data_IF_101583244163
#
_entry.id   IF_101583244163
#
_cell.length_a   1.000
_cell.length_b   1.000
_cell.length_c   1.000
_cell.angle_alpha   90.00
_cell.angle_beta   90.00
_cell.angle_gamma   90.00
#
_symmetry.space_group_name_H-M   'P 1'
#
loop_
_entity.id
_entity.type
_entity.pdbx_description
1 polymer ?
#
# COMPACT_ATOMS: atom_id res chain seq x y z
N UNK A 1 2.19 -12.18 11.07
CA UNK A 1 3.92 -12.01 10.98
C UNK A 1 4.00 -10.50 11.97
N UNK A 2 5.60 -10.58 11.95
CA UNK A 2 5.44 -9.37 12.85
C UNK A 2 5.11 -8.30 12.67
N UNK A 3 4.09 -8.03 11.73
CA UNK A 3 3.43 -6.36 11.47
C UNK A 3 2.20 -6.84 11.99
N UNK A 4 1.54 -7.90 11.86
CA UNK A 4 0.69 -7.54 12.47
C UNK A 4 0.33 -7.76 14.16
N UNK A 5 1.68 -8.35 14.25
CA UNK A 5 2.04 -8.59 16.06
C UNK A 5 1.97 -6.82 16.23
N UNK A 6 2.80 -5.86 15.50
CA UNK A 6 2.50 -4.94 15.49
C UNK A 6 1.45 -3.93 15.54
N UNK A 7 0.77 -3.76 14.86
CA UNK A 7 -0.58 -3.53 15.00
C UNK A 7 -1.86 -3.73 15.59
N UNK A 8 -1.89 -5.52 15.35
CA UNK A 8 -3.02 -6.39 16.20
C UNK A 8 -2.73 -6.41 17.94
N UNK A 9 -1.53 -5.95 18.25
CA UNK A 9 -1.43 -5.45 19.91
C UNK A 9 -1.16 -4.20 20.27
N UNK A 10 -1.18 -3.32 19.87
CA UNK A 10 -1.10 -1.58 19.86
C UNK A 10 -2.20 -1.33 20.69
N UNK A 11 -2.37 -1.41 21.98
CA UNK A 11 -3.21 -0.13 22.91
C UNK A 11 -4.24 0.43 22.10
N UNK A 12 -3.09 1.45 21.38
CA UNK A 12 -3.18 2.56 20.76
C UNK A 12 -4.46 2.25 19.66
N UNK A 13 -4.04 1.76 18.90
CA UNK A 13 -4.46 0.98 17.70
C UNK A 13 -5.91 0.92 18.15
N UNK A 14 -5.82 -0.28 18.98
CA UNK A 14 -7.45 -0.86 19.44
C UNK A 14 -8.07 0.32 19.58
N UNK A 15 -7.33 1.25 20.63
CA UNK A 15 -8.36 2.75 20.90
C UNK A 15 -9.16 3.08 19.87
N UNK A 16 -8.60 3.55 18.79
CA UNK A 16 -8.80 4.45 18.02
C UNK A 16 -9.83 3.53 17.04
N UNK A 17 -9.99 2.16 16.98
CA UNK A 17 -10.37 1.37 15.75
C UNK A 17 -11.62 1.18 16.90
N UNK A 18 -11.94 1.24 18.39
CA UNK A 18 -12.80 1.54 18.87
C UNK A 18 -14.01 2.34 19.12
N UNK A 19 -13.11 3.52 18.77
CA UNK A 19 -13.87 4.72 18.59
C UNK A 19 -14.97 4.74 17.13
N UNK A 20 -13.95 4.18 16.14
CA UNK A 20 -14.82 3.91 14.87
C UNK A 20 -15.25 3.29 14.54
N UNK A 21 -15.36 2.20 15.43
CA UNK A 21 -16.30 0.83 15.41
C UNK A 21 -17.50 1.64 16.51
N UNK A 22 -17.35 2.10 17.66
CA UNK A 22 -18.93 2.86 18.34
C UNK A 22 -19.84 4.06 17.54
N UNK A 23 -18.99 4.28 16.61
CA UNK A 23 -19.54 5.69 15.95
C UNK A 23 -20.30 4.48 14.99
N UNK A 24 -19.79 3.64 13.73
CA UNK A 24 -20.35 3.00 12.77
C UNK A 24 -21.18 2.50 13.72
N UNK A 25 -21.21 1.67 14.59
CA UNK A 25 -22.70 1.30 15.46
C UNK A 25 -24.00 2.14 15.76
N UNK A 26 -23.33 3.28 16.37
CA UNK A 26 -24.77 4.68 16.40
C UNK A 26 -24.99 5.01 15.15
N UNK A 27 -24.00 4.91 13.44
CA UNK A 27 -24.74 5.79 12.74
C UNK A 27 -26.04 4.29 12.50
N UNK A 28 -25.52 3.26 12.05
CA UNK A 28 -25.81 2.04 11.97
C UNK A 28 -27.63 1.60 12.45
N UNK A 29 -27.06 2.05 13.92
CA UNK A 29 -28.65 2.24 14.58
C UNK A 29 -29.46 3.09 14.33
N UNK A 30 -29.08 4.62 13.82
CA UNK A 30 -29.96 5.97 13.25
C UNK A 30 -30.67 5.31 12.25
N UNK A 31 -29.77 4.39 11.68
CA UNK A 31 -30.65 4.66 9.88
C UNK A 31 -31.45 3.42 10.14
N UNK A 32 -30.72 2.34 10.53
CA UNK A 32 -32.10 0.86 11.34
C UNK A 32 -32.51 1.59 11.72
N UNK A 33 -33.03 2.56 12.57
CA UNK A 33 -34.11 2.79 13.12
C UNK A 33 -35.19 3.34 12.40
N UNK A 34 -35.08 4.06 11.02
CA UNK A 34 -35.96 4.87 9.83
C UNK A 34 -35.74 3.84 9.18
N UNK A 35 -35.82 2.70 8.79
CA UNK A 35 -36.03 1.85 8.01
C UNK A 35 -35.34 0.16 8.33
N UNK A 36 -36.19 -0.27 9.42
CA UNK A 36 -35.70 -1.70 10.12
C UNK A 36 -35.29 -3.04 9.20
N UNK A 37 -35.82 -2.84 7.95
CA UNK A 37 -35.65 -4.34 7.11
C UNK A 37 -34.42 -4.04 6.18
N UNK A 38 -33.83 -2.58 6.23
CA UNK A 38 -32.96 -2.20 5.01
C UNK A 38 -31.68 -2.32 5.67
N UNK A 39 -30.70 -3.76 5.08
CA UNK A 39 -29.64 -3.28 5.53
C UNK A 39 -28.62 -2.76 5.41
N UNK A 40 -27.81 -2.49 6.61
CA UNK A 40 -26.85 -1.12 6.05
C UNK A 40 -25.84 -1.57 5.50
N UNK A 41 -25.44 -0.67 4.62
CA UNK A 41 -23.80 -1.42 3.92
C UNK A 41 -22.45 0.01 3.87
N UNK A 42 -22.18 -1.18 4.31
CA UNK A 42 -20.83 -0.50 4.93
C UNK A 42 -18.99 -1.21 4.04
N UNK A 43 -18.82 0.15 3.69
CA UNK A 43 -17.44 -0.37 2.81
C UNK A 43 -16.31 0.04 3.76
N UNK A 44 -15.37 -0.53 3.88
CA UNK A 44 -14.11 -0.14 4.26
C UNK A 44 -12.50 -0.27 3.16
N UNK A 45 -12.61 0.56 3.05
CA UNK A 45 -11.13 1.09 1.95
C UNK A 45 -9.94 0.74 2.69
N UNK A 46 -8.76 -0.06 1.92
CA UNK A 46 -7.78 -0.22 2.48
C UNK A 46 -7.55 -1.13 3.20
N UNK A 47 -8.80 -2.01 3.58
CA UNK A 47 -8.66 -2.85 4.92
C UNK A 47 -7.45 -3.80 5.62
N UNK A 48 -6.67 -3.95 4.66
CA UNK A 48 -5.34 -4.51 4.73
C UNK A 48 -4.90 -5.54 5.84
N UNK A 49 -4.51 -5.71 6.75
CA UNK A 49 -4.60 -7.28 7.80
C UNK A 49 -6.24 -7.20 8.49
N UNK A 50 -7.08 -6.18 8.48
CA UNK A 50 -7.96 -6.10 9.03
C UNK A 50 -8.24 -5.65 10.31
N UNK A 51 -7.27 -4.97 11.21
CA UNK A 51 -7.57 -4.71 12.38
C UNK A 51 -8.64 -3.98 12.43
N UNK A 52 -9.12 -2.96 11.69
CA UNK A 52 -9.59 -1.90 11.88
C UNK A 52 -11.42 -2.92 11.69
N UNK A 53 -11.35 -3.86 10.74
CA UNK A 53 -12.50 -4.72 10.25
C UNK A 53 -12.69 -5.90 11.43
N UNK A 54 -11.93 -6.59 12.01
CA UNK A 54 -12.15 -6.71 13.28
C UNK A 54 -12.97 -6.30 14.61
N UNK A 55 -12.27 -4.84 15.07
CA UNK A 55 -13.26 -4.33 16.27
C UNK A 55 -14.83 -4.01 15.31
N UNK A 56 -14.56 -3.42 14.12
CA UNK A 56 -16.50 -2.83 13.35
C UNK A 56 -17.45 -4.13 13.43
N UNK A 57 -16.73 -5.15 13.21
CA UNK A 57 -17.59 -6.49 13.04
C UNK A 57 -17.98 -7.28 14.23
N UNK A 58 -17.31 -7.28 15.33
CA UNK A 58 -18.04 -7.19 16.63
C UNK A 58 -18.18 -6.41 17.26
N UNK A 59 -18.32 -4.96 17.34
CA UNK A 59 -19.40 -4.43 17.41
C UNK A 59 -20.84 -4.26 16.85
N UNK A 60 -20.75 -4.61 15.75
CA UNK A 60 -21.83 -4.86 14.90
C UNK A 60 -22.96 -6.06 14.67
N UNK A 61 -22.48 -7.25 14.82
CA UNK A 61 -22.37 -7.99 15.23
C UNK A 61 -23.15 -7.95 16.92
N UNK A 62 -22.55 -7.89 18.09
CA UNK A 62 -23.21 -7.43 19.25
C UNK A 62 -24.28 -6.75 19.44
N UNK A 63 -24.29 -5.92 18.82
CA UNK A 63 -25.54 -4.79 18.39
C UNK A 63 -26.79 -5.51 17.05
N UNK A 64 -26.32 -6.59 17.01
CA UNK A 64 -27.61 -7.51 16.34
C UNK A 64 -28.10 -6.30 15.11
N UNK A 65 -27.40 -6.17 14.71
CA UNK A 65 -27.42 -5.09 13.32
C UNK A 65 -27.82 -5.84 12.09
N UNK A 66 -28.60 -5.28 10.88
CA UNK A 66 -28.70 -6.20 9.63
C UNK A 66 -27.81 -5.75 8.80
N UNK A 67 -26.57 -6.19 7.92
CA UNK A 67 -25.73 -5.35 7.58
C UNK A 67 -25.47 -5.95 5.87
N UNK A 68 -25.10 -5.26 5.70
CA UNK A 68 -23.81 -5.81 4.20
C UNK A 68 -22.72 -5.32 4.27
N UNK A 69 -21.45 -5.78 4.49
CA UNK A 69 -19.84 -5.73 4.65
C UNK A 69 -19.45 -5.56 3.51
N UNK A 70 -18.44 -4.72 2.80
CA UNK A 70 -17.43 -4.82 1.35
C UNK A 70 -15.98 -4.39 2.16
N UNK A 71 -15.68 -5.44 2.01
CA UNK A 71 -14.06 -5.44 2.80
C UNK A 71 -13.44 -5.01 1.42
N UNK A 72 -12.84 -4.34 1.23
CA UNK A 72 -12.00 -3.95 -0.32
C UNK A 72 -10.25 -3.31 0.36
N UNK A 73 -9.83 -3.41 -0.65
CA UNK A 73 -8.36 -2.88 -0.95
C UNK A 73 -7.96 -3.42 -2.20
N UNK A 74 -6.66 -2.80 -2.38
CA UNK A 74 -5.95 -2.81 -3.71
C UNK A 74 -5.21 -4.10 -4.10
N UNK A 75 -4.66 -4.62 -2.83
CA UNK A 75 -4.13 -5.73 -2.80
C UNK A 75 -5.01 -7.30 -2.71
N UNK A 76 -4.75 -7.88 -3.91
CA UNK A 76 -5.45 -9.46 -3.97
C UNK A 76 -4.75 -10.19 -3.21
N UNK A 77 -3.78 -9.89 -2.23
CA UNK A 77 -3.47 -10.45 -0.66
C UNK A 77 -4.05 -10.54 -0.10
N UNK A 78 -4.83 -9.33 0.47
CA UNK A 78 -5.26 -8.91 1.66
C UNK A 78 -6.51 -8.57 1.48
N UNK A 79 -7.07 -9.18 -0.15
CA UNK A 79 -8.42 -9.29 0.10
C UNK A 79 -8.63 -11.01 0.08
N UNK A 80 -7.46 -12.14 -0.26
CA UNK A 80 -7.45 -13.01 0.19
C UNK A 80 -7.61 -13.99 1.82
N UNK A 81 -6.77 -12.58 2.23
CA UNK A 81 -6.39 -12.89 3.72
C UNK A 81 -8.05 -12.57 4.36
N UNK A 82 -8.42 -11.49 4.26
CA UNK A 82 -9.68 -10.91 4.81
C UNK A 82 -10.86 -12.00 4.29
N UNK A 83 -11.05 -12.80 3.40
CA UNK A 83 -11.35 -14.07 3.31
C UNK A 83 -11.60 -15.24 4.02
N UNK A 84 -10.01 -15.11 4.10
CA UNK A 84 -10.25 -16.60 5.12
C UNK A 84 -9.90 -15.96 6.85
N UNK A 85 -10.12 -14.48 6.76
CA UNK A 85 -9.78 -14.46 8.04
C UNK A 85 -11.26 -13.74 8.86
N UNK A 86 -12.41 -13.28 7.50
CA UNK A 86 -13.53 -12.69 8.19
C UNK A 86 -14.42 -13.12 7.72
N UNK A 87 -14.47 -14.17 6.41
CA UNK A 87 -15.35 -14.87 5.61
C UNK A 87 -16.29 -15.79 6.02
N UNK A 88 -15.69 -16.46 6.85
CA UNK A 88 -16.14 -17.60 7.57
C UNK A 88 -17.84 -17.60 8.14
N UNK A 89 -18.72 -18.24 7.72
CA UNK A 89 -19.78 -17.93 8.62
C UNK A 89 -20.71 -16.03 8.59
N UNK A 90 -20.42 -15.51 7.53
CA UNK A 90 -20.71 -14.29 7.28
C UNK A 90 -20.80 -13.88 6.06
N UNK A 91 -22.00 -14.71 5.32
CA UNK A 91 -22.23 -14.32 4.38
C UNK A 91 -22.36 -13.19 3.89
N UNK A 92 -23.73 -12.20 4.47
CA UNK A 92 -23.24 -10.46 4.30
C UNK A 92 -21.74 -10.15 4.11
N UNK A 93 -20.54 -10.70 4.31
CA UNK A 93 -19.67 -10.08 3.68
C UNK A 93 -19.44 -10.14 2.49
N UNK A 94 -18.93 -9.57 1.56
CA UNK A 94 -18.28 -9.96 0.66
C UNK A 94 -16.48 -8.90 0.20
N UNK A 95 -15.69 -9.75 -0.37
CA UNK A 95 -14.56 -8.95 -0.78
C UNK A 95 -14.36 -8.66 -1.93
N UNK A 96 -13.54 -7.81 -2.30
CA UNK A 96 -13.68 -6.74 -3.29
C UNK A 96 -12.05 -5.95 -3.57
N UNK A 97 -11.49 -5.80 -4.55
CA UNK A 97 -10.68 -4.86 -5.28
C UNK A 97 -11.53 -3.65 -5.28
N UNK A 98 -10.87 -2.49 -4.77
CA UNK A 98 -10.96 -1.69 -5.30
C UNK A 98 -9.83 -0.21 -4.67
N UNK A 99 -9.29 0.32 -6.18
CA UNK A 99 -8.65 1.20 -5.92
C UNK A 99 -8.99 2.58 -5.69
N UNK A 100 -8.30 3.12 -4.93
CA UNK A 100 -9.47 4.98 -4.10
C UNK A 100 -8.82 5.59 -5.26
N UNK A 101 -8.43 4.96 -6.06
CA UNK A 101 -7.91 6.42 -7.33
C UNK A 101 -9.25 5.71 -8.44
N UNK A 102 -9.75 5.18 -8.01
CA UNK A 102 -10.54 4.88 -9.48
C UNK A 102 -12.39 5.47 -8.58
N UNK A 103 -12.81 5.73 -8.94
CA UNK A 103 -14.47 5.52 -8.63
C UNK A 103 -15.22 4.62 -8.44
N UNK A 104 -15.71 4.56 -7.36
CA UNK A 104 -16.70 3.40 -6.67
C UNK A 104 -17.35 2.92 -7.98
N UNK A 105 -17.37 1.69 -7.97
CA UNK A 105 -18.56 0.74 -9.40
C UNK A 105 -19.21 0.04 -9.07
N UNK A 106 -20.49 -0.38 -9.98
CA UNK A 106 -20.98 -1.81 -9.67
C UNK A 106 -20.35 -2.64 -9.54
N UNK A 107 -19.41 -3.07 -9.80
CA UNK A 107 -18.42 -4.26 -9.22
C UNK A 107 -17.86 -4.49 -8.50
N UNK A 108 -17.93 -3.37 -7.42
CA UNK A 108 -17.94 -3.37 -5.81
C UNK A 108 -19.18 -3.69 -4.93
N UNK A 109 -20.15 -3.18 -5.48
CA UNK A 109 -21.24 -3.28 -5.05
C UNK A 109 -22.42 -3.51 -5.65
N UNK A 110 -23.53 -4.75 -4.84
CA UNK A 110 -24.68 -4.82 -5.43
C UNK A 110 -25.63 -3.59 -6.03
N UNK A 111 -25.23 -2.39 -4.73
CA UNK A 111 -26.43 -1.44 -5.34
C UNK A 111 -24.94 -0.34 -5.66
N UNK A 112 -25.31 0.96 -6.22
CA UNK A 112 -24.49 2.04 -6.36
C UNK A 112 -24.56 3.05 -5.22
N UNK A 113 -25.20 2.64 -4.02
CA UNK A 113 -24.62 3.73 -3.19
C UNK A 113 -24.81 2.99 -1.65
N UNK A 114 -23.46 3.03 -0.31
CA UNK A 114 -23.16 2.17 0.76
C UNK A 114 -23.70 3.62 1.79
N UNK A 115 -23.95 3.44 3.11
CA UNK A 115 -24.06 4.24 4.39
C UNK A 115 -23.30 4.62 5.01
N UNK A 116 -22.30 3.67 4.94
CA UNK A 116 -20.96 4.30 5.69
C UNK A 116 -19.94 3.74 5.28
N UNK A 117 -18.60 4.30 4.62
CA UNK A 117 -17.51 4.40 4.41
C UNK A 117 -16.67 4.20 5.07
N UNK A 118 -15.56 3.57 5.38
CA UNK A 118 -14.54 3.43 6.58
C UNK A 118 -13.43 3.56 5.74
N UNK A 119 -12.18 4.42 6.66
CA UNK A 119 -10.74 4.29 6.15
C UNK A 119 -9.89 4.46 6.96
N UNK A 120 -9.11 3.67 7.21
CA UNK A 120 -8.04 3.98 8.34
C UNK A 120 -6.85 3.66 7.81
N UNK A 121 -5.97 4.66 7.89
CA UNK A 121 -4.37 4.94 7.73
C UNK A 121 -4.18 4.81 6.09
N UNK A 122 -5.04 4.73 5.23
CA UNK A 122 -5.14 4.39 4.29
C UNK A 122 -5.38 5.83 2.80
N UNK A 123 -6.19 6.61 3.51
CA UNK A 123 -6.05 8.26 2.35
C UNK A 123 -4.57 8.69 2.33
N UNK A 124 -3.63 9.09 3.08
CA UNK A 124 -2.50 9.58 3.42
C UNK A 124 -1.90 8.92 2.43
N UNK A 125 -1.80 7.84 2.05
CA UNK A 125 -0.96 6.67 1.04
C UNK A 125 -1.28 7.12 -0.54
N UNK A 126 -2.72 8.28 -0.78
CA UNK A 126 -3.01 8.44 -1.88
C UNK A 126 -2.50 9.59 -2.85
N UNK A 127 -1.86 9.30 -3.84
CA UNK A 127 -1.37 10.72 -4.82
C UNK A 127 -1.76 11.83 -4.75
N UNK A 128 -3.43 12.08 -4.56
CA UNK A 128 -3.96 13.00 -4.50
C UNK A 128 -5.17 12.77 -3.41
N UNK A 129 -5.24 14.02 -2.87
CA UNK A 129 -5.90 13.34 -1.46
C UNK A 129 -7.78 13.58 -1.84
N UNK A 130 -7.32 14.72 -2.89
CA UNK A 130 -8.96 15.23 -2.65
C UNK A 130 -9.83 14.27 -4.12
N UNK A 131 -8.57 14.19 -5.10
CA UNK A 131 -9.24 12.87 -5.80
C UNK A 131 -9.60 11.93 -4.70
N UNK A 132 -9.49 11.05 -3.74
CA UNK A 132 -9.16 9.77 -3.53
C UNK A 132 -10.93 10.15 -2.52
N UNK A 133 -10.71 11.31 -1.62
CA UNK A 133 -11.77 11.54 -1.35
C UNK A 133 -13.03 11.85 -2.11
N UNK A 134 -13.32 12.46 -3.26
CA UNK A 134 -14.51 12.85 -4.13
C UNK A 134 -14.78 11.31 -4.52
N UNK A 135 -13.49 10.35 -4.40
CA UNK A 135 -13.83 8.75 -4.93
C UNK A 135 -14.98 8.00 -3.62
N UNK A 136 -14.03 8.20 -2.55
CA UNK A 136 -14.90 7.93 -1.34
C UNK A 136 -16.51 8.60 -1.49
N UNK A 137 -16.55 9.90 -1.54
CA UNK A 137 -17.60 10.44 -1.49
C UNK A 137 -18.65 9.47 -2.45
N UNK A 138 -18.42 9.43 -3.60
CA UNK A 138 -19.28 9.06 -4.90
C UNK A 138 -19.44 7.28 -4.63
N UNK A 139 -19.14 6.59 -3.50
CA UNK A 139 -19.56 4.97 -3.18
C UNK A 139 -20.99 5.83 -1.91
N UNK A 140 -20.93 6.74 -1.09
CA UNK A 140 -22.07 6.99 -0.31
C UNK A 140 -23.30 7.55 -0.90
N UNK A 141 -24.26 7.28 -0.39
CA UNK A 141 -25.37 7.68 -0.09
C UNK A 141 -25.65 8.87 0.08
N UNK A 142 -27.11 9.96 -0.30
CA UNK A 142 -27.03 11.18 0.70
C UNK A 142 -27.42 10.69 2.05
N UNK A 143 -26.95 11.88 2.67
CA UNK A 143 -26.53 11.72 4.04
C UNK A 143 -25.49 10.58 4.59
N UNK A 144 -24.87 9.18 3.86
CA UNK A 144 -24.04 8.71 4.10
C UNK A 144 -22.90 9.11 4.90
N UNK A 145 -22.04 8.61 5.44
CA UNK A 145 -21.19 8.99 6.46
C UNK A 145 -19.62 8.71 6.17
N UNK A 146 -18.57 9.39 5.87
CA UNK A 146 -17.23 9.05 5.64
C UNK A 146 -16.43 8.65 7.10
N UNK A 147 -16.20 7.81 7.64
CA UNK A 147 -15.22 7.35 8.59
C UNK A 147 -13.62 7.39 8.64
N UNK A 148 -13.31 8.83 8.99
CA UNK A 148 -11.70 8.01 9.23
C UNK A 148 -10.80 8.09 9.98
N UNK A 149 -10.34 7.16 10.41
CA UNK A 149 -8.96 7.47 11.23
C UNK A 149 -7.50 7.01 10.73
N UNK A 150 -6.90 8.32 11.02
CA UNK A 150 -5.44 9.05 10.19
C UNK A 150 -4.64 9.06 11.21
N UNK A 151 -3.41 9.02 10.88
CA UNK A 151 -2.17 9.62 12.05
C UNK A 151 -2.33 10.94 11.23
N UNK A 152 -2.66 12.11 12.22
CA UNK A 152 -2.55 13.23 11.69
C UNK A 152 -1.54 14.08 12.37
N UNK A 153 -0.20 13.93 12.91
CA UNK A 153 0.80 14.06 13.30
C UNK A 153 2.38 13.55 12.58
N UNK A 154 3.28 14.39 12.15
CA UNK A 154 4.41 14.21 11.89
C UNK A 154 5.03 13.29 13.62
N UNK A 155 5.56 11.85 13.45
CA UNK A 155 6.42 11.44 14.17
C UNK A 155 7.68 10.78 13.90
N UNK A 156 8.85 11.01 14.70
CA UNK A 156 9.80 10.26 14.46
C UNK A 156 9.72 8.74 13.77
N UNK A 157 9.51 8.32 14.61
CA UNK A 157 8.84 6.71 14.50
C UNK A 157 8.56 6.49 12.89
N UNK A 158 7.03 6.98 12.61
CA UNK A 158 6.45 7.70 11.18
C UNK A 158 7.58 7.60 10.29
N UNK A 159 8.31 8.33 10.30
CA UNK A 159 9.34 8.88 9.44
C UNK A 159 10.49 8.14 9.29
N UNK A 160 11.24 7.96 9.95
CA UNK A 160 11.77 6.76 10.30
C UNK A 160 11.63 4.94 9.80
N UNK A 161 10.23 4.70 9.71
CA UNK A 161 10.11 3.26 9.37
C UNK A 161 9.41 3.58 8.04
N UNK A 162 8.31 4.01 7.54
CA UNK A 162 7.61 4.42 6.61
C UNK A 162 8.23 5.33 5.80
N UNK A 163 9.04 6.35 6.14
CA UNK A 163 9.59 7.59 5.47
C UNK A 163 11.17 6.86 4.25
N UNK A 164 11.37 5.73 4.72
CA UNK A 164 12.51 4.65 3.87
C UNK A 164 11.45 3.73 3.11
N UNK A 165 9.63 3.78 2.76
CA UNK A 165 9.31 3.35 1.75
C UNK A 165 8.95 4.65 0.61
N UNK A 166 9.07 4.34 -0.41
CA UNK A 166 9.04 5.54 -1.90
C UNK A 166 7.73 5.61 -2.04
N UNK A 167 6.42 4.53 -1.58
CA UNK A 167 5.35 4.82 -1.30
C UNK A 167 4.91 5.77 -0.72
N UNK A 168 5.78 6.49 0.70
CA UNK A 168 5.50 7.46 1.47
C UNK A 168 5.60 8.91 0.76
N UNK A 169 6.35 9.16 -0.25
CA UNK A 169 6.54 9.85 -0.88
C UNK A 169 5.83 10.11 -2.46
N UNK A 170 4.95 9.35 -2.72
CA UNK A 170 4.39 9.47 -4.14
C UNK A 170 3.25 10.21 -4.51
N UNK A 171 3.50 11.08 -3.48
CA UNK A 171 2.13 12.23 -3.45
C UNK A 171 2.04 13.38 -4.17
N UNK A 172 1.62 14.11 -5.12
CA UNK A 172 1.76 14.76 -5.69
C UNK A 172 1.11 16.28 -5.50
N UNK A 173 -0.15 16.34 -4.23
CA UNK A 173 -0.70 17.67 -4.08
C UNK A 173 0.21 18.09 -2.46
N UNK A 174 1.38 18.27 -2.32
CA UNK A 174 2.14 18.86 -0.97
C UNK A 174 1.85 19.79 -0.58
N UNK A 175 0.95 20.94 -0.98
CA UNK A 175 0.40 22.19 -0.44
C UNK A 175 -0.94 21.17 0.45
N UNK A 176 -1.55 20.36 0.70
CA UNK A 176 -2.55 19.83 1.31
C UNK A 176 -1.75 19.37 2.36
N UNK A 177 -0.48 18.90 2.33
CA UNK A 177 0.27 18.11 3.43
C UNK A 177 0.55 18.80 4.49
N UNK A 178 1.07 17.76 5.29
CA UNK A 178 2.02 18.67 6.06
C UNK A 178 3.34 18.72 5.65
N UNK A 179 4.31 19.43 6.02
CA UNK A 179 5.56 19.44 5.28
C UNK A 179 6.60 18.10 5.79
N UNK A 180 6.58 17.56 4.61
CA UNK A 180 7.97 16.81 4.33
C UNK A 180 7.08 15.81 4.86
N UNK A 181 5.89 15.15 4.72
CA UNK A 181 5.06 14.05 5.24
C UNK A 181 3.71 14.07 4.37
N UNK A 182 3.47 12.84 3.48
CA UNK A 182 1.92 12.19 3.11
C UNK A 182 0.80 12.78 3.95
N UNK A 183 0.82 13.07 5.41
CA UNK A 183 -0.06 13.11 6.30
C UNK A 183 -0.78 14.14 6.18
N UNK A 184 -1.74 14.87 6.71
CA UNK A 184 -2.58 16.17 6.82
C UNK A 184 -2.96 16.04 8.39
N UNK A 185 -3.14 17.39 9.00
CA UNK A 185 -3.33 17.58 10.00
C UNK A 185 -4.88 17.54 10.41
N UNK A 186 -5.33 18.18 11.28
CA UNK A 186 -6.67 17.61 11.67
C UNK A 186 -7.72 19.03 10.64
N UNK A 187 -7.09 20.09 10.78
CA UNK A 187 -7.56 21.47 10.21
C UNK A 187 -7.63 20.74 8.65
N UNK A 188 -6.21 20.35 8.09
CA UNK A 188 -6.22 20.06 7.02
C UNK A 188 -7.23 18.98 6.26
N UNK A 189 -7.44 18.03 7.29
CA UNK A 189 -8.43 16.95 6.88
C UNK A 189 -9.98 17.47 6.77
N UNK A 190 -10.35 18.65 7.55
CA UNK A 190 -11.49 19.09 7.55
C UNK A 190 -11.80 20.39 6.63
N UNK A 191 -10.40 20.58 6.13
CA UNK A 191 -10.38 21.57 4.66
C UNK A 191 -10.72 21.07 3.24
N UNK A 192 -10.07 19.52 3.51
CA UNK A 192 -10.17 18.61 2.19
C UNK A 192 -11.28 17.95 2.21
N UNK A 193 -12.08 18.12 3.17
CA UNK A 193 -13.77 16.98 3.51
C UNK A 193 -14.65 18.33 2.97
N UNK A 194 -14.06 19.51 3.82
CA UNK A 194 -15.31 20.34 2.88
C UNK A 194 -14.82 20.86 1.45
N UNK A 195 -13.81 21.00 0.89
CA UNK A 195 -13.54 21.21 -0.59
C UNK A 195 -14.36 20.57 -1.15
N UNK A 196 -14.30 18.83 -0.91
CA UNK A 196 -15.26 17.81 -1.81
C UNK A 196 -16.46 18.21 -1.22
N UNK A 197 -17.07 18.52 -0.26
CA UNK A 197 -18.39 18.86 -0.43
C UNK A 197 -18.69 18.33 0.92
N UNK A 198 -18.34 17.47 1.75
CA UNK A 198 -18.98 16.66 3.04
C UNK A 198 -19.05 18.42 3.67
N UNK A 199 -20.49 18.38 4.42
CA UNK A 199 -21.18 19.57 4.77
C UNK A 199 -21.01 19.32 6.54
N UNK A 200 -20.80 18.50 6.97
CA UNK A 200 -20.25 18.21 8.37
C UNK A 200 -19.86 17.68 8.58
N UNK A 201 -18.49 17.86 9.49
CA UNK A 201 -17.10 16.95 9.50
C UNK A 201 -17.13 17.51 11.16
N UNK A 202 -16.61 16.25 11.83
CA UNK A 202 -15.79 16.43 12.91
C UNK A 202 -15.53 15.53 13.59
N UNK A 203 -14.31 15.96 14.69
CA UNK A 203 -13.41 14.94 15.44
C UNK A 203 -14.52 14.25 16.72
N UNK A 204 -14.15 13.18 17.02
CA UNK A 204 -14.65 11.73 17.69
C UNK A 204 -13.80 11.76 18.65
N UNK A 205 -12.23 11.97 18.24
CA UNK A 205 -11.37 12.09 19.55
C UNK A 205 -10.07 12.92 19.41
N UNK A 206 -10.24 13.86 19.95
CA UNK A 206 -8.98 15.01 19.80
C UNK A 206 -7.40 14.13 19.96
N UNK A 207 -6.92 14.75 18.89
CA UNK A 207 -5.44 14.15 18.30
C UNK A 207 -4.59 14.39 19.46
N UNK A 208 -4.11 13.74 20.70
CA UNK A 208 -2.95 13.94 21.52
C UNK A 208 -1.30 14.20 21.04
N UNK A 209 -1.16 14.33 21.18
CA UNK A 209 0.52 14.78 20.56
C UNK A 209 1.44 13.50 21.12
N UNK A 210 1.19 12.75 22.00
CA UNK A 210 1.80 11.58 21.92
C UNK A 210 1.16 10.78 20.85
N UNK A 211 -0.11 10.17 20.29
CA UNK A 211 -0.80 9.30 19.81
C UNK A 211 -0.52 9.65 18.27
N UNK A 212 -0.65 11.14 18.10
CA UNK A 212 -0.52 11.48 16.26
C UNK A 212 -1.29 10.83 15.84
N UNK A 213 -2.71 10.01 16.00
CA UNK A 213 -3.48 9.81 14.88
C UNK A 213 -5.49 10.35 15.63
N UNK A 214 -6.02 10.39 14.58
CA UNK A 214 -7.74 10.85 15.04
C UNK A 214 -8.22 10.47 14.56
N UNK A 215 -9.86 9.74 14.53
CA UNK A 215 -11.35 9.04 14.01
C UNK A 215 -11.75 10.95 13.90
N UNK A 216 -12.40 11.54 12.57
CA UNK A 216 -12.85 11.82 11.95
C UNK A 216 -14.06 11.25 11.15
N UNK A 217 -15.40 11.98 11.41
CA UNK A 217 -16.84 11.78 11.13
C UNK A 217 -17.32 12.88 9.71
N UNK A 218 -17.74 12.44 8.99
CA UNK A 218 -17.91 13.29 7.62
C UNK A 218 -19.14 12.68 6.99
N UNK A 219 -20.38 13.85 6.83
CA UNK A 219 -21.74 13.64 6.42
C UNK A 219 -21.26 13.99 4.60
N UNK A 220 -22.17 12.78 4.16
CA UNK A 220 -22.18 13.59 2.45
C UNK A 220 -23.49 14.23 1.77
N UNK A 221 -23.47 15.11 1.50
CA UNK A 221 -24.54 15.55 0.79
C UNK A 221 -25.17 14.94 -0.38
N UNK A 222 -24.82 13.95 -0.99
CA UNK A 222 -24.74 13.08 -1.90
C UNK A 222 -24.74 13.70 -3.19
N UNK A 223 -24.15 15.19 -3.36
CA UNK A 223 -23.90 15.81 -4.14
C UNK A 223 -21.94 15.56 -4.70
N UNK A 224 -21.99 14.77 -6.06
CA UNK A 224 -20.81 15.08 -6.97
C UNK A 224 -20.87 16.36 -7.45
N UNK A 225 -19.92 17.13 -7.48
CA UNK A 225 -19.85 17.99 -7.96
C UNK A 225 -19.12 17.10 -10.05
N UNK A 226 -19.75 17.54 -10.71
CA UNK A 226 -19.33 16.60 -11.69
C UNK A 226 -18.57 17.92 -12.36
N UNK A 227 -17.23 17.70 -11.92
CA UNK A 227 -16.09 18.53 -12.65
C UNK A 227 -15.90 18.03 -14.09
N UNK A 228 -16.41 18.72 -14.83
CA UNK A 228 -16.49 18.45 -16.46
C UNK A 228 -15.17 17.99 -16.66
N UNK A 229 -14.59 16.73 -17.30
CA UNK A 229 -13.57 15.98 -17.44
C UNK A 229 -13.06 16.99 -17.59
N UNK A 230 -11.76 17.62 -16.75
CA UNK A 230 -10.52 18.18 -17.85
C UNK A 230 -9.95 16.88 -18.44
N UNK A 231 -10.40 16.35 -19.58
CA UNK A 231 -9.88 15.20 -20.02
C UNK A 231 -8.60 15.42 -19.90
N UNK A 232 -8.36 14.20 -18.75
CA UNK A 232 -6.99 13.53 -18.70
C UNK A 232 -6.61 13.30 -20.17
N UNK A 233 -5.58 13.95 -20.91
CA UNK A 233 -5.07 13.65 -22.17
C UNK A 233 -4.61 11.68 -21.48
N UNK A 234 -4.84 10.82 -22.62
CA UNK A 234 -4.57 9.78 -21.98
C UNK A 234 -3.07 9.93 -22.10
N UNK A 235 -2.58 9.54 -20.38
CA UNK A 235 -1.17 9.56 -20.40
C UNK A 235 -0.99 8.32 -21.49
N UNK A 236 -0.41 9.07 -22.73
CA UNK A 236 0.39 7.77 -23.70
C UNK A 236 0.76 6.17 -22.89
N UNK A 237 0.33 5.52 -22.67
CA UNK A 237 0.65 4.39 -22.68
C UNK A 237 1.87 4.17 -23.62
N UNK A 238 3.29 3.97 -22.88
CA UNK A 238 4.49 3.77 -23.26
C UNK A 238 4.54 2.65 -24.46
N UNK A 239 4.65 2.55 -25.66
CA UNK A 239 4.43 1.43 -26.61
C UNK A 239 4.71 0.21 -26.16
N UNK A 240 4.08 -0.72 -25.66
CA UNK A 240 4.31 -2.16 -25.45
C UNK A 240 5.21 -2.67 -25.92
N UNK A 241 6.35 -3.03 -25.52
CA UNK A 241 7.42 -3.66 -26.05
C UNK A 241 6.80 -5.07 -26.55
N UNK A 242 7.11 -4.85 -27.98
CA UNK A 242 7.34 -5.98 -28.60
C UNK A 242 8.69 -6.64 -28.74
N UNK A 243 8.70 -7.31 -27.91
CA UNK A 243 10.09 -8.53 -28.61
C UNK A 243 9.73 -9.67 -27.54
N UNK A 244 9.56 -10.50 -28.34
CA UNK A 244 9.46 -12.04 -27.40
C UNK A 244 11.48 -12.15 -28.21
N UNK A 245 11.86 -12.06 -27.06
CA UNK A 245 13.09 -12.23 -26.88
C UNK A 245 12.94 -13.72 -26.37
N UNK A 246 14.05 -14.82 -26.59
CA UNK A 246 14.29 -16.19 -26.24
C UNK A 246 14.63 -15.61 -24.53
N UNK A 247 13.15 -16.11 -23.75
CA UNK A 247 12.86 -16.12 -22.12
C UNK A 247 14.50 -16.88 -21.60
N UNK A 248 14.84 -16.95 -20.90
CA UNK A 248 16.30 -17.34 -19.69
C UNK A 248 15.61 -17.68 -18.52
N UNK A 249 16.59 -18.60 -18.38
CA UNK A 249 15.88 -19.44 -17.25
C UNK A 249 15.56 -18.35 -15.87
N UNK A 250 15.89 -17.33 -15.66
CA UNK A 250 15.88 -16.03 -15.28
C UNK A 250 14.54 -15.57 -15.05
N UNK A 251 13.99 -15.18 -16.07
CA UNK A 251 12.63 -15.21 -16.56
C UNK A 251 11.74 -16.56 -15.29
N UNK A 252 11.95 -17.37 -15.86
CA UNK A 252 11.28 -18.39 -15.26
C UNK A 252 11.58 -18.56 -13.54
N UNK A 253 12.91 -18.62 -13.25
CA UNK A 253 13.32 -18.00 -11.54
C UNK A 253 12.39 -17.04 -11.01
N UNK A 254 12.41 -16.21 -11.23
CA UNK A 254 11.37 -14.54 -11.30
C UNK A 254 9.61 -14.87 -11.45
N UNK A 255 9.30 -15.60 -11.91
CA UNK A 255 7.80 -16.11 -12.14
C UNK A 255 7.53 -16.75 -11.20
N UNK A 256 8.51 -17.90 -10.85
CA UNK A 256 8.04 -18.96 -9.79
C UNK A 256 8.69 -18.63 -8.65
N UNK A 257 9.12 -17.69 -8.35
CA UNK A 257 9.27 -16.79 -6.66
C UNK A 257 8.29 -16.09 -6.59
N UNK A 258 7.58 -15.37 -7.72
CA UNK A 258 6.14 -14.54 -7.74
C UNK A 258 5.21 -15.13 -7.56
N UNK A 259 5.04 -16.12 -8.19
CA UNK A 259 4.02 -17.33 -8.20
C UNK A 259 3.46 -17.94 -6.14
N UNK A 260 5.15 -18.26 -6.07
CA UNK A 260 4.95 -18.54 -4.95
C UNK A 260 4.60 -18.05 -3.59
N UNK A 261 4.99 -16.87 -3.84
CA UNK A 261 4.87 -15.56 -2.60
C UNK A 261 3.45 -14.88 -2.94
N UNK A 262 2.80 -15.36 -3.54
CA UNK A 262 1.60 -14.75 -4.12
C UNK A 262 0.62 -15.88 -3.61
N UNK A 263 1.17 -17.08 -3.73
CA UNK A 263 0.23 -18.01 -3.46
C UNK A 263 -0.99 -18.40 -5.03
N UNK A 264 -0.13 -18.39 -6.20
CA UNK A 264 -0.22 -18.74 -7.04
C UNK A 264 -0.33 -19.40 -7.99
N UNK A 265 -0.67 -20.35 -9.29
CA UNK A 265 -0.35 -20.82 -10.17
C UNK A 265 0.41 -19.81 -11.23
N UNK A 266 1.55 -20.76 -11.51
CA UNK A 266 3.03 -19.74 -12.40
C UNK A 266 2.21 -19.29 -14.02
N UNK A 267 1.22 -20.66 -14.55
CA UNK A 267 0.18 -20.07 -15.66
C UNK A 267 -0.23 -18.94 -15.31
N UNK A 268 -0.54 -18.01 -14.00
CA UNK A 268 -1.37 -17.07 -14.48
C UNK A 268 -0.91 -15.69 -14.30
N UNK A 269 0.88 -16.10 -13.79
CA UNK A 269 1.50 -14.70 -13.92
C UNK A 269 2.24 -14.51 -15.44
N UNK A 270 1.84 -13.42 -15.91
CA UNK A 270 2.19 -12.65 -17.08
C UNK A 270 3.56 -11.67 -16.94
N UNK A 271 4.55 -12.38 -17.89
CA UNK A 271 5.93 -11.50 -17.69
C UNK A 271 5.86 -9.67 -17.94
N UNK A 272 5.20 -9.23 -18.08
CA UNK A 272 5.09 -7.79 -18.76
C UNK A 272 3.98 -7.41 -18.03
N UNK A 273 3.55 -7.98 -17.24
CA UNK A 273 2.06 -7.31 -16.37
C UNK A 273 2.67 -6.75 -14.99
N UNK A 274 2.52 -5.08 -14.32
CA UNK A 274 3.62 -4.72 -13.11
C UNK A 274 3.17 -5.67 -12.06
N UNK A 275 4.04 -5.90 -11.04
CA UNK A 275 3.85 -6.79 -9.92
C UNK A 275 2.75 -5.95 -9.20
N UNK A 276 2.55 -4.84 -8.98
CA UNK A 276 1.30 -3.89 -8.36
C UNK A 276 0.04 -4.37 -8.85
N UNK A 277 -0.36 -4.50 -10.44
CA UNK A 277 -1.54 -5.52 -10.81
C UNK A 277 -1.82 -7.08 -10.52
N UNK A 278 -0.83 -7.62 -9.27
CA UNK A 278 -0.51 -8.93 -8.64
C UNK A 278 -0.94 -8.52 -7.35
N UNK A 279 -0.51 -7.51 -6.85
CA UNK A 279 -0.96 -6.93 -5.26
C UNK A 279 0.44 -7.50 -4.78
N UNK A 280 1.48 -7.08 -5.28
CA UNK A 280 3.00 -6.81 -4.29
C UNK A 280 3.13 -5.73 -4.01
N UNK A 281 2.74 -5.76 -2.65
CA UNK A 281 2.40 -4.95 -1.54
C UNK A 281 4.38 -4.85 -1.43
N UNK A 282 4.54 -4.12 -0.18
CA UNK A 282 6.16 -3.95 0.73
C UNK A 282 6.84 -5.19 1.10
N UNK A 283 5.43 -5.89 1.92
CA UNK A 283 5.33 -7.07 2.41
C UNK A 283 5.89 -7.86 1.62
N UNK A 284 5.07 -8.70 0.67
CA UNK A 284 4.83 -9.27 -0.31
C UNK A 284 6.34 -8.99 -1.36
N UNK A 285 6.77 -8.43 -1.35
CA UNK A 285 7.91 -8.13 -2.50
C UNK A 285 9.18 -8.26 -1.48
N UNK A 286 8.96 -7.76 0.22
CA UNK A 286 10.26 -8.08 1.07
C UNK A 286 10.47 -9.45 0.72
N UNK A 287 9.24 -10.11 0.70
CA UNK A 287 9.46 -11.72 0.65
C UNK A 287 10.31 -12.42 -0.25
N UNK A 288 9.51 -11.52 -1.88
CA UNK A 288 9.70 -11.73 -3.01
C UNK A 288 11.44 -11.90 -3.32
N UNK A 289 11.88 -10.57 -2.80
CA UNK A 289 13.15 -10.56 -2.37
C UNK A 289 14.13 -11.22 -1.97
N UNK A 290 13.60 -11.85 -0.11
CA UNK A 290 14.12 -13.18 0.33
C UNK A 290 14.73 -14.10 -0.35
N UNK A 291 13.81 -14.41 -1.13
CA UNK A 291 13.60 -15.77 -2.40
C UNK A 291 14.10 -16.02 -2.94
N UNK A 292 14.15 -14.62 -4.09
CA UNK A 292 15.28 -14.57 -5.15
C UNK A 292 16.75 -14.30 -4.39
N UNK A 293 16.93 -13.79 -3.38
CA UNK A 293 17.96 -13.74 -3.06
C UNK A 293 18.82 -15.16 -2.48
N UNK A 294 17.58 -15.89 -1.95
CA UNK A 294 17.83 -17.63 -1.53
C UNK A 294 18.27 -18.14 -2.55
N UNK A 295 17.32 -18.13 -3.83
CA UNK A 295 17.50 -18.72 -5.41
C UNK A 295 18.70 -18.55 -5.65
N UNK A 296 19.12 -17.25 -5.90
CA UNK A 296 20.31 -16.50 -6.48
C UNK A 296 21.58 -16.45 -5.66
N UNK A 297 21.57 -16.74 -4.44
CA UNK A 297 22.59 -16.60 -4.10
C UNK A 297 23.33 -14.67 -3.90
N UNK A 298 22.46 -14.21 -4.36
CA UNK A 298 22.82 -12.66 -5.10
C UNK A 298 22.03 -11.72 -3.28
N UNK A 299 22.61 -10.67 -2.81
CA UNK A 299 22.08 -9.94 -1.57
C UNK A 299 21.28 -8.98 -2.21
N UNK A 300 20.22 -8.91 -2.27
CA UNK A 300 18.97 -8.21 -3.14
C UNK A 300 18.24 -7.68 -1.83
N UNK A 301 17.91 -5.64 -2.73
CA UNK A 301 17.21 -4.50 -1.43
C UNK A 301 15.87 -5.01 -2.38
N UNK A 302 15.38 -4.27 -1.25
CA UNK A 302 13.55 -4.11 -2.19
C UNK A 302 13.42 -3.16 -2.96
N UNK A 303 14.38 -1.94 -3.03
CA UNK A 303 14.28 -0.83 -3.88
C UNK A 303 14.24 -1.11 -5.34
N UNK A 304 15.00 -2.58 -5.62
CA UNK A 304 15.11 -3.02 -7.42
C UNK A 304 13.49 -3.36 -7.90
N UNK A 305 12.59 -3.61 -6.90
CA UNK A 305 11.21 -3.87 -7.30
C UNK A 305 10.81 -2.87 -7.65
N UNK A 306 10.88 -1.31 -7.66
CA UNK A 306 10.02 -0.26 -7.68
C UNK A 306 10.80 0.43 -9.07
N UNK A 307 12.83 0.18 -9.48
CA UNK A 307 13.26 0.15 -10.41
C UNK A 307 12.79 -0.95 -11.49
N UNK A 308 12.34 -2.03 -11.16
CA UNK A 308 12.57 -3.30 -12.30
C UNK A 308 10.84 -3.74 -11.49
N UNK A 309 9.42 -3.07 -12.50
CA UNK A 309 8.55 -3.36 -11.82
C UNK A 309 7.45 -4.19 -12.71
N UNK A 310 8.06 -5.17 -13.46
CA UNK A 310 7.79 -6.55 -13.84
C UNK A 310 8.67 -7.33 -14.43
N UNK A 311 8.44 -9.20 -14.37
CA UNK A 311 9.28 -10.00 -14.64
C UNK A 311 10.29 -9.82 -15.28
N UNK A 312 10.06 -9.31 -16.93
CA UNK A 312 11.12 -9.36 -17.55
C UNK A 312 11.78 -8.10 -17.64
N UNK A 313 11.60 -6.96 -16.60
CA UNK A 313 12.74 -5.98 -16.55
C UNK A 313 13.14 -7.00 -15.64
N UNK A 314 12.41 -6.81 -14.30
CA UNK A 314 13.46 -7.96 -13.21
C UNK A 314 14.39 -8.62 -13.72
N UNK A 315 14.34 -10.16 -14.38
CA UNK A 315 14.68 -10.76 -14.46
C UNK A 315 15.74 -10.21 -15.64
N UNK A 316 16.17 -9.26 -16.55
CA UNK A 316 17.62 -8.97 -17.58
C UNK A 316 18.10 -8.20 -16.41
N UNK A 317 17.71 -7.51 -15.42
CA UNK A 317 18.47 -6.86 -14.15
C UNK A 317 19.49 -8.28 -13.13
N UNK A 318 18.63 -9.19 -12.82
CA UNK A 318 19.29 -10.39 -12.19
C UNK A 318 19.97 -10.90 -13.43
N UNK A 319 19.95 -10.66 -14.51
CA UNK A 319 20.94 -11.65 -15.73
C UNK A 319 21.99 -10.86 -15.18
N UNK A 320 22.04 -9.44 -15.47
CA UNK A 320 23.20 -8.76 -15.49
C UNK A 320 23.92 -8.80 -14.21
N UNK A 321 23.76 -8.36 -13.06
CA UNK A 321 24.45 -8.57 -11.78
C UNK A 321 24.85 -10.61 -11.91
N UNK A 322 24.31 -11.27 -12.33
CA UNK A 322 24.97 -12.58 -12.40
C UNK A 322 26.11 -12.88 -13.17
N UNK A 323 25.65 -11.97 -14.44
CA UNK A 323 27.16 -12.03 -15.53
C UNK A 323 28.16 -11.30 -15.21
N UNK A 324 27.69 -10.34 -14.46
CA UNK A 324 29.38 -9.71 -13.49
C UNK A 324 29.92 -10.54 -12.06
N UNK A 325 28.81 -10.97 -11.51
CA UNK A 325 29.69 -11.83 -10.34
C UNK A 325 30.47 -13.04 -10.80
N UNK A 326 29.85 -13.76 -12.33
CA UNK A 326 30.19 -14.94 -12.82
C UNK A 326 31.92 -14.32 -13.20
N UNK A 327 31.83 -13.26 -14.58
CA UNK A 327 33.06 -12.57 -14.89
C UNK A 327 34.23 -11.94 -14.16
N UNK A 328 33.64 -11.62 -12.77
CA UNK A 328 35.15 -11.53 -11.68
C UNK A 328 35.14 -12.86 -10.97
N UNK A 329 34.54 -13.49 -10.86
CA UNK A 329 34.77 -15.18 -10.54
C UNK A 329 35.56 -16.42 -11.46
N UNK A 330 35.54 -15.49 -12.68
CA UNK A 330 36.86 -15.98 -13.44
C UNK A 330 38.26 -15.06 -13.44
N UNK A 331 39.10 -15.35 -12.75
CA UNK A 331 40.57 -14.64 -13.22
C UNK A 331 41.10 -14.46 -14.15
N UNK A 332 40.59 -13.56 -15.29
CA UNK A 332 42.08 -13.22 -16.43
C UNK A 332 43.23 -13.15 -15.12
N UNK A 333 44.47 -13.96 -15.53
CA UNK A 333 45.56 -14.33 -15.14
C UNK A 333 46.38 -12.84 -15.19
N UNK A 334 45.43 -11.66 -13.97
CA UNK A 334 46.75 -10.66 -13.50
C UNK A 334 47.61 -10.87 -12.56
N UNK A 335 49.04 -11.01 -12.27
CA UNK A 335 49.99 -11.66 -11.54
C UNK A 335 49.74 -10.63 -10.16
N UNK A 336 49.29 -11.38 -9.06
CA UNK A 336 49.12 -10.79 -7.74
C UNK A 336 50.04 -10.53 -7.14
N UNK A 337 50.35 -9.05 -7.12
CA UNK A 337 51.84 -8.47 -7.01
C UNK A 337 51.32 -8.74 -5.63
N UNK A 338 52.78 -9.01 -5.15
CA UNK A 338 52.79 -9.82 -3.40
C UNK A 338 53.20 -8.28 -2.98
N UNK A 339 53.15 -8.54 -1.25
CA UNK A 339 53.31 -7.59 -0.82
C UNK A 339 54.94 -6.74 -0.78
N UNK A 340 55.33 -7.69 -0.68
CA UNK A 340 57.06 -7.68 -0.99
C UNK A 340 57.32 -6.96 -2.32
N UNK A 341 56.80 -7.06 -3.68
CA UNK A 341 57.08 -6.25 -4.58
C UNK A 341 56.16 -5.07 -4.41
N UNK A 342 55.20 -4.77 -3.67
CA UNK A 342 54.97 -3.48 -3.55
C UNK A 342 55.20 -2.98 -2.43
N UNK A 343 56.24 -3.39 -1.55
CA UNK A 343 56.86 -2.29 -0.81
C UNK A 343 58.06 -2.56 -1.72
N UNK A 344 58.65 -2.72 -1.83
CA UNK A 344 59.56 -2.48 -2.94
C UNK A 344 59.19 -1.44 -4.43
N UNK A 345 57.96 -1.29 -4.95
CA UNK A 345 57.80 -0.73 -5.76
C UNK A 345 57.93 0.97 -4.73
N UNK A 346 57.67 0.73 -3.49
CA UNK A 346 57.33 2.07 -2.97
C UNK A 346 58.27 2.81 -2.68
N UNK A 347 59.37 1.74 -1.70
CA UNK A 347 60.86 1.58 -1.69
C UNK A 347 61.53 2.65 -2.72
N UNK A 348 61.14 2.25 -4.15
CA UNK A 348 62.27 2.37 -5.11
C UNK A 348 61.69 4.19 -5.89
N UNK A 349 60.49 4.58 -5.01
CA UNK A 349 59.45 5.56 -5.89
C UNK A 349 59.06 5.46 -6.82
N UNK A 350 58.79 3.98 -7.32
CA UNK A 350 57.64 3.50 -8.90
C UNK A 350 56.14 4.02 -8.32
N UNK A 351 55.71 3.76 -7.14
CA UNK A 351 54.68 4.11 -6.92
C UNK A 351 54.28 5.00 -5.54
N UNK A 352 52.81 6.21 -5.39
CA UNK A 352 53.22 6.52 -4.19
C UNK A 352 52.12 6.82 -2.77
N UNK A 353 52.22 7.02 -1.86
CA UNK A 353 51.34 6.37 -0.93
C UNK A 353 49.61 6.44 -1.31
N UNK A 354 48.89 7.18 -1.90
CA UNK A 354 47.99 6.93 -2.42
C UNK A 354 47.53 5.99 -3.39
N UNK A 355 48.62 5.55 -4.16
CA UNK A 355 48.51 4.45 -4.88
C UNK A 355 48.45 3.02 -4.03
N UNK A 356 49.47 3.17 -3.28
CA UNK A 356 49.20 1.95 -2.14
C UNK A 356 47.78 1.74 -1.64
N UNK A 357 47.75 3.16 -1.20
CA UNK A 357 45.90 3.26 -0.27
C UNK A 357 44.75 2.79 -1.36
N UNK A 358 44.67 2.67 -2.44
CA UNK A 358 43.92 2.54 -3.54
C UNK A 358 44.07 0.61 -3.85
N UNK A 359 44.82 -0.01 -3.73
CA UNK A 359 45.28 -1.66 -3.81
C UNK A 359 44.68 -2.22 -2.29
N UNK A 360 44.98 -1.53 -1.46
CA UNK A 360 44.46 -2.24 -0.19
C UNK A 360 42.54 -2.52 -0.31
N UNK A 361 42.25 -1.94 -0.78
CA UNK A 361 40.76 -1.62 -0.54
C UNK A 361 39.97 -2.39 -1.65
#
# INVERSE_FOLDING_TARGET
>A
GALEEVYDNNEWSQFFNDQLAASVVKIAQAVQAKAPSYPIRIVEIGAGTGSTTKAVLQALEDAELNIEYIYTDISPSFIQHGRTSFGIDRPWMSFKLWDIDQPFSSTQASSSQVDVVIATNVLHATSDILHALRNAKSALAADGHLLINETVYKTLFGTLTFGLLDGWWAFSDQELRLQGAPLLGVDQWRAALAEVGFYRSHTITEPLRAEAQCVLVAQSDGWLETTAATAIKPVQSKPKPQAQSARSAEHDLVRDCVADVLNMHPDRIEFNVPFSDYGLDSIVGSQLIAKLGAETGLKLNTSILYEHTYIDALAAHLNGILQEVEARACPASTPLVTLEELENMFFDGTISDEDVLAEIK
#
